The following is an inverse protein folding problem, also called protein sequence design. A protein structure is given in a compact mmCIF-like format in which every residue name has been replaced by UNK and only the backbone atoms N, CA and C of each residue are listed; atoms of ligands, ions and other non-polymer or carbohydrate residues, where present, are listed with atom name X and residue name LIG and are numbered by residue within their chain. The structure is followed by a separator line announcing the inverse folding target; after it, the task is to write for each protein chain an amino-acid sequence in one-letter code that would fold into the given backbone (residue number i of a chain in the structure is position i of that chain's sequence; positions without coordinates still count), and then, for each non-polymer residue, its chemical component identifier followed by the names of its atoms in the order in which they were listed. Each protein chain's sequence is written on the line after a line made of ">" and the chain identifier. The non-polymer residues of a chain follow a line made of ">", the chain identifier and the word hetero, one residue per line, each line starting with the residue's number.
data_IF_490562994564
#
_entry.id   IF_490562994564
#
_cell.length_a   1.000
_cell.length_b   1.000
_cell.length_c   1.000
_cell.angle_alpha   90.00
_cell.angle_beta   90.00
_cell.angle_gamma   90.00
#
_symmetry.space_group_name_H-M   'P 1'
#
loop_
_entity.id
_entity.type
_entity.pdbx_description
1 polymer ?
#
# COMPACT_ATOMS: atom_id res chain seq x y z
N UNK A 1 -8.27 7.09 5.21
CA UNK A 1 -9.37 5.78 5.55
C UNK A 1 -9.35 4.97 4.56
N UNK A 2 -8.67 3.84 4.85
CA UNK A 2 -9.00 2.88 3.44
C UNK A 2 -10.72 3.05 3.22
N UNK A 3 -11.50 2.52 2.04
CA UNK A 3 -12.86 2.09 1.88
C UNK A 3 -12.36 0.27 1.14
N UNK A 4 -12.94 -0.52 1.97
CA UNK A 4 -12.67 -1.93 1.41
C UNK A 4 -13.53 -2.01 0.28
N UNK A 5 -14.31 -1.32 0.18
CA UNK A 5 -15.25 -1.77 -1.13
C UNK A 5 -14.85 -0.99 -2.68
N UNK A 6 -13.73 0.15 -2.36
CA UNK A 6 -12.95 0.75 -3.45
C UNK A 6 -12.13 -0.01 -4.42
N UNK A 7 -11.76 -1.55 -3.79
CA UNK A 7 -11.27 -2.52 -4.51
C UNK A 7 -11.85 -3.14 -5.44
N UNK A 8 -13.27 -2.79 -5.73
CA UNK A 8 -14.74 -3.70 -6.78
C UNK A 8 -14.45 -2.43 -7.79
N UNK A 9 -14.26 -1.16 -7.39
CA UNK A 9 -14.37 0.17 -8.54
C UNK A 9 -13.08 0.05 -9.16
N UNK A 10 -11.83 -1.06 -8.92
CA UNK A 10 -10.45 -1.26 -10.08
C UNK A 10 -10.64 -1.38 -11.33
N UNK A 11 -10.96 -0.14 -12.35
CA UNK A 11 -11.33 -0.59 -13.69
C UNK A 11 -10.01 -0.22 -14.46
N UNK A 12 -8.97 0.45 -13.82
CA UNK A 12 -7.76 0.78 -15.14
C UNK A 12 -6.56 0.05 -14.11
N UNK A 13 -5.53 -0.42 -15.08
CA UNK A 13 -4.06 -0.14 -14.24
C UNK A 13 -3.44 0.85 -13.41
N UNK A 14 -3.65 2.40 -13.69
CA UNK A 14 -3.86 3.43 -13.13
C UNK A 14 -4.34 3.42 -11.46
N UNK A 15 -5.86 3.19 -11.88
CA UNK A 15 -7.05 2.95 -10.28
C UNK A 15 -6.11 1.65 -9.64
N UNK A 16 -5.55 0.91 -10.08
CA UNK A 16 -4.81 -0.25 -9.33
C UNK A 16 -3.40 0.35 -8.31
N UNK A 17 -2.86 0.55 -9.20
CA UNK A 17 -1.61 1.59 -9.03
C UNK A 17 -1.48 2.44 -7.45
N UNK A 18 -2.45 3.58 -7.67
CA UNK A 18 -3.67 4.36 -6.48
C UNK A 18 -3.66 3.67 -5.07
N UNK A 19 -4.34 2.26 -5.82
CA UNK A 19 -4.96 1.66 -4.54
C UNK A 19 -4.17 0.93 -3.70
N UNK A 20 -3.27 0.38 -4.87
CA UNK A 20 -1.95 -0.46 -3.76
C UNK A 20 -1.10 0.29 -3.38
N UNK A 21 -0.85 1.49 -3.91
CA UNK A 21 -0.01 2.23 -3.15
C UNK A 21 -0.83 2.73 -1.71
N UNK A 22 -1.79 2.85 -1.72
CA UNK A 22 -2.62 3.80 -0.64
C UNK A 22 -2.89 2.24 0.39
N UNK A 23 -2.78 1.01 -0.22
CA UNK A 23 -3.08 0.05 0.98
C UNK A 23 -1.69 -0.25 1.37
N UNK A 24 -0.48 0.10 0.97
CA UNK A 24 0.56 -0.52 1.14
C UNK A 24 0.74 0.43 2.49
N UNK A 25 0.55 1.93 2.27
CA UNK A 25 1.24 2.68 3.27
C UNK A 25 0.24 2.81 4.11
N UNK A 26 -1.22 2.65 4.27
CA UNK A 26 -2.19 2.20 5.41
C UNK A 26 -1.33 0.96 6.33
N UNK A 27 -0.97 0.05 5.81
CA UNK A 27 -0.71 -1.54 6.09
C UNK A 27 1.02 -1.24 6.50
N UNK A 28 1.57 -0.33 6.29
CA UNK A 28 3.05 0.05 6.56
C UNK A 28 3.11 1.21 8.34
N UNK A 29 1.89 1.66 8.02
CA UNK A 29 1.33 2.83 9.50
C UNK A 29 0.61 1.53 10.39
N UNK A 30 -0.14 0.87 9.66
CA UNK A 30 -0.82 0.36 11.13
C UNK A 30 -1.13 -1.19 11.56
N UNK A 31 -0.25 -2.01 10.59
CA UNK A 31 -0.02 -3.26 10.74
C UNK A 31 1.85 -3.36 11.19
N UNK A 32 2.10 -3.92 12.46
CA UNK A 32 3.40 -3.37 13.26
C UNK A 32 4.54 -4.69 12.53
N UNK A 33 3.44 -5.81 12.27
CA UNK A 33 4.39 -7.21 11.53
C UNK A 33 4.74 -6.45 10.33
N UNK A 34 3.90 -5.93 9.13
CA UNK A 34 4.12 -5.92 7.82
C UNK A 34 5.51 -4.79 8.37
N UNK A 35 5.23 -3.39 8.87
CA UNK A 35 6.07 -2.16 9.28
C UNK A 35 7.76 -3.28 9.28
N UNK A 36 7.53 -4.31 10.49
CA UNK A 36 8.84 -5.02 10.72
C UNK A 36 9.48 -5.53 9.62
N UNK A 37 8.58 -6.18 8.38
CA UNK A 37 9.17 -6.94 7.54
C UNK A 37 9.49 -6.09 6.57
N UNK A 38 9.31 -4.85 6.16
CA UNK A 38 9.04 -3.40 5.50
C UNK A 38 10.95 -3.06 6.26
N UNK A 39 10.99 -2.98 7.01
CA UNK A 39 12.44 -2.72 7.73
C UNK A 39 13.87 -3.65 7.64
N UNK A 40 13.63 -4.90 7.74
CA UNK A 40 14.21 -5.74 7.39
C UNK A 40 14.32 -5.89 5.70
N UNK A 41 13.54 -5.24 5.18
CA UNK A 41 13.90 -5.32 3.30
C UNK A 41 14.58 -3.76 3.57
N UNK A 42 14.87 -2.82 4.15
CA UNK A 42 15.07 -1.69 4.14
C UNK A 42 14.20 -0.93 3.13
N UNK A 43 13.14 -1.04 2.96
CA UNK A 43 11.93 -0.16 2.50
C UNK A 43 10.76 0.34 3.07
N UNK A 44 10.80 1.54 2.90
CA UNK A 44 10.38 2.65 3.63
C UNK A 44 9.08 3.05 2.80
N UNK A 45 7.99 4.00 3.06
CA UNK A 45 7.07 4.19 2.44
C UNK A 45 6.96 5.33 1.09
N UNK A 46 8.93 5.90 1.52
CA UNK A 46 9.39 7.07 0.28
C UNK A 46 10.17 6.51 -1.00
N UNK A 47 10.45 5.01 -0.62
CA UNK A 47 10.89 4.32 -1.68
C UNK A 47 9.79 2.97 -2.59
N UNK A 48 8.72 3.30 -2.03
CA UNK A 48 7.67 2.71 -3.03
C UNK A 48 6.65 3.65 -3.63
N UNK A 49 7.21 3.88 -5.15
CA UNK A 49 6.34 5.53 -5.44
C UNK A 49 5.67 4.64 -6.84
N UNK A 50 6.20 3.27 -7.37
CA UNK A 50 5.52 2.69 -8.24
C UNK A 50 5.25 1.14 -7.99
N UNK A 51 4.67 0.22 -8.85
CA UNK A 51 4.33 -0.88 -8.74
C UNK A 51 5.10 -1.45 -9.67
#
# INVERSE_FOLDING_TARGET
>A
MINTKDIFEINTPNAFKTQALNVFKFQYENNSVYRSFCDLLYKNPSDVTQL
#
